data_IF_743438967323
#
_entry.id   IF_743438967323
#
_cell.length_a   1.000
_cell.length_b   1.000
_cell.length_c   1.000
_cell.angle_alpha   90.00
_cell.angle_beta   90.00
_cell.angle_gamma   90.00
#
_symmetry.space_group_name_H-M   'P 1'
#
loop_
_entity.id
_entity.type
_entity.pdbx_description
1 polymer ?
#
# COMPACT_ATOMS: atom_id res chain seq x y z
N UNK A 1 -11.47 13.79 -20.20
CA UNK A 1 -10.13 14.65 -19.51
C UNK A 1 -10.23 16.36 -20.16
N UNK A 2 -10.57 17.14 -19.13
CA UNK A 2 -10.28 18.48 -19.32
C UNK A 2 -9.10 19.11 -19.72
N UNK A 3 -7.87 18.82 -19.08
CA UNK A 3 -6.74 19.73 -19.46
C UNK A 3 -6.44 18.84 -20.66
N UNK A 4 -6.24 17.49 -21.38
CA UNK A 4 -6.27 17.39 -22.83
C UNK A 4 -6.60 18.46 -23.88
N UNK A 5 -7.76 19.38 -23.47
CA UNK A 5 -8.68 20.24 -24.41
C UNK A 5 -7.38 21.23 -24.74
N UNK A 6 -6.00 21.35 -23.89
CA UNK A 6 -5.11 22.59 -23.89
C UNK A 6 -4.60 22.74 -25.24
N UNK A 7 -4.14 23.87 -26.08
CA UNK A 7 -3.34 24.09 -26.50
C UNK A 7 -2.30 24.59 -26.30
N UNK A 8 -0.56 23.71 -26.51
CA UNK A 8 0.35 24.14 -26.04
C UNK A 8 1.34 24.35 -27.37
N UNK A 9 2.28 25.31 -27.07
CA UNK A 9 2.93 25.78 -28.48
C UNK A 9 2.11 26.26 -29.76
N UNK A 10 1.36 26.52 -30.05
CA UNK A 10 -0.22 26.12 -30.95
C UNK A 10 -0.78 24.62 -31.28
N UNK A 11 -0.50 23.49 -30.52
CA UNK A 11 -0.59 22.18 -31.08
C UNK A 11 -1.72 21.65 -30.23
N UNK A 12 -1.96 21.03 -30.68
CA UNK A 12 -3.05 19.89 -29.36
C UNK A 12 -2.01 19.54 -28.10
N UNK A 13 -2.58 19.57 -26.73
CA UNK A 13 -1.93 18.72 -25.92
C UNK A 13 -1.67 17.32 -26.11
N UNK A 14 -0.72 16.46 -26.26
CA UNK A 14 -0.23 15.14 -26.08
C UNK A 14 0.40 15.03 -25.03
N UNK A 15 -0.38 13.80 -23.70
CA UNK A 15 0.53 13.58 -23.06
C UNK A 15 0.59 12.66 -22.78
N UNK A 16 1.86 12.31 -22.30
CA UNK A 16 2.28 10.18 -22.61
C UNK A 16 2.89 10.11 -21.25
N UNK A 17 2.92 10.81 -20.15
CA UNK A 17 3.56 10.44 -18.76
C UNK A 17 2.91 9.96 -17.98
N UNK A 18 1.79 8.62 -18.38
CA UNK A 18 0.63 8.24 -17.59
C UNK A 18 0.87 7.51 -16.53
N UNK A 19 2.58 6.93 -17.11
CA UNK A 19 3.13 5.90 -15.84
C UNK A 19 3.71 6.92 -14.58
N UNK A 20 4.18 8.07 -14.75
CA UNK A 20 4.53 9.68 -13.67
C UNK A 20 2.74 9.33 -12.42
N UNK A 21 1.80 10.26 -13.42
CA UNK A 21 1.08 10.54 -12.85
C UNK A 21 -0.65 10.16 -13.78
N UNK A 22 -1.76 9.77 -13.89
CA UNK A 22 -2.60 9.49 -14.65
C UNK A 22 -3.36 11.24 -14.96
N UNK A 23 -4.19 11.74 -15.57
CA UNK A 23 -5.37 12.79 -15.88
C UNK A 23 -5.98 12.70 -15.58
N UNK A 24 -7.20 13.68 -14.68
CA UNK A 24 -8.50 13.15 -14.05
C UNK A 24 -9.58 13.95 -14.90
N UNK A 25 -10.68 12.43 -15.34
CA UNK A 25 -11.40 12.30 -16.21
C UNK A 25 -12.45 13.31 -14.88
N UNK A 26 -13.33 14.21 -16.00
CA UNK A 26 -14.19 15.31 -15.53
C UNK A 26 -15.11 14.56 -14.51
N UNK A 27 -15.48 13.59 -14.27
CA UNK A 27 -16.32 13.02 -13.46
C UNK A 27 -15.80 13.50 -11.50
N UNK A 28 -14.62 12.88 -11.67
CA UNK A 28 -13.51 12.67 -11.08
C UNK A 28 -13.39 14.28 -9.89
N UNK A 29 -13.20 15.35 -10.99
CA UNK A 29 -13.37 16.52 -10.60
C UNK A 29 -14.26 16.86 -9.93
N UNK A 30 -15.45 16.61 -10.70
CA UNK A 30 -17.03 17.34 -10.21
C UNK A 30 -17.82 16.60 -9.07
N UNK A 31 -16.74 14.87 -8.80
CA UNK A 31 -17.03 14.65 -7.67
C UNK A 31 -16.08 15.34 -6.39
N UNK A 32 -15.58 15.65 -6.54
CA UNK A 32 -14.45 16.62 -5.72
C UNK A 32 -15.05 17.77 -4.84
N UNK A 33 -15.38 18.37 -6.26
CA UNK A 33 -16.74 19.89 -6.17
C UNK A 33 -17.42 19.21 -5.25
N UNK A 34 -18.32 18.59 -5.75
CA UNK A 34 -19.34 18.32 -5.04
C UNK A 34 -19.32 17.58 -3.47
N UNK A 35 -18.34 16.98 -3.28
CA UNK A 35 -18.09 17.07 -2.00
C UNK A 35 -17.91 18.03 -1.21
N UNK A 36 -17.29 19.18 -0.94
CA UNK A 36 -16.87 20.14 -0.76
C UNK A 36 -18.27 21.46 -0.84
N UNK A 37 -19.21 21.55 -1.81
CA UNK A 37 -20.09 22.08 -1.57
C UNK A 37 -21.29 21.54 -0.79
N UNK A 38 -21.58 19.64 -0.45
CA UNK A 38 -22.66 19.30 -0.26
C UNK A 38 -22.40 18.61 0.88
N UNK A 39 -21.45 18.20 1.45
CA UNK A 39 -21.22 17.32 2.19
C UNK A 39 -19.61 16.96 3.48
N UNK A 40 -19.05 18.09 3.16
CA UNK A 40 -17.60 18.54 3.23
C UNK A 40 -18.05 18.46 5.20
N UNK A 41 -17.09 17.47 6.31
CA UNK A 41 -17.05 17.05 6.89
C UNK A 41 -16.23 16.17 7.64
N UNK A 42 -15.61 16.29 8.89
CA UNK A 42 -15.06 14.94 9.75
C UNK A 42 -16.12 13.79 9.74
N UNK A 43 -15.60 13.12 9.08
CA UNK A 43 -15.95 11.46 9.54
C UNK A 43 -16.19 10.47 10.26
N UNK A 44 -16.69 9.71 11.08
CA UNK A 44 -16.96 8.59 12.28
C UNK A 44 -17.17 9.07 13.53
N UNK A 45 -16.34 10.74 13.40
CA UNK A 45 -17.03 11.57 15.37
C UNK A 45 -18.25 12.33 15.02
N UNK A 46 -18.87 13.13 14.03
CA UNK A 46 -19.88 13.70 14.33
C UNK A 46 -21.09 13.19 14.30
N UNK A 47 -21.97 13.31 15.20
CA UNK A 47 -23.70 12.80 15.09
C UNK A 47 -24.45 13.65 14.75
N UNK A 48 -23.91 14.82 13.69
CA UNK A 48 -24.57 15.87 12.34
C UNK A 48 -24.68 15.02 11.14
N UNK A 49 -25.94 15.39 10.72
CA UNK A 49 -25.93 14.47 9.19
C UNK A 49 -24.78 15.17 8.22
N UNK A 50 -23.86 16.05 7.93
CA UNK A 50 -23.19 16.30 6.99
C UNK A 50 -21.80 15.41 7.27
N UNK A 51 -21.68 14.88 8.64
CA UNK A 51 -20.54 13.50 8.96
C UNK A 51 -20.95 11.95 9.14
N UNK A 52 -22.15 12.09 8.76
CA UNK A 52 -23.13 10.67 8.50
C UNK A 52 -23.30 10.40 7.59
N UNK A 53 -23.19 11.97 5.91
CA UNK A 53 -23.22 11.71 4.55
C UNK A 53 -21.97 11.34 4.37
N UNK A 54 -20.79 11.96 5.06
CA UNK A 54 -19.30 11.94 4.36
C UNK A 54 -18.89 10.39 4.85
N UNK A 55 -19.08 10.24 6.40
CA UNK A 55 -18.57 8.68 6.76
C UNK A 55 -19.21 7.27 5.58
N UNK A 56 -20.56 7.78 5.24
CA UNK A 56 -21.03 6.78 4.58
C UNK A 56 -20.37 6.81 2.93
N UNK A 57 -19.88 8.09 2.36
CA UNK A 57 -18.91 8.09 1.09
C UNK A 57 -18.11 7.43 1.38
N UNK A 58 -17.27 7.76 1.95
CA UNK A 58 -15.78 7.26 2.60
C UNK A 58 -16.03 5.63 2.76
N UNK A 59 -16.60 5.08 3.54
CA UNK A 59 -16.89 3.18 3.64
C UNK A 59 -17.48 2.41 2.14
N UNK A 60 -17.93 3.29 1.61
CA UNK A 60 -18.82 2.75 0.46
C UNK A 60 -17.81 2.85 -0.48
N UNK A 61 -16.72 4.30 -0.64
CA UNK A 61 -15.34 3.99 -1.30
C UNK A 61 -14.85 2.78 -1.31
N UNK A 62 -14.15 2.49 0.65
CA UNK A 62 -13.53 1.18 0.90
C UNK A 62 -13.92 -0.22 0.20
N UNK A 63 -15.34 -0.03 0.40
CA UNK A 63 -16.45 -1.17 -0.23
C UNK A 63 -15.63 -1.90 -1.61
N UNK A 64 -16.08 -0.09 -2.04
CA UNK A 64 -15.64 -0.89 -3.57
C UNK A 64 -14.40 -0.65 -4.23
N UNK A 65 -13.30 -0.49 -3.45
CA UNK A 65 -12.32 -0.90 -3.31
C UNK A 65 -11.89 -2.22 -2.84
N UNK A 66 -12.55 -2.48 -1.96
CA UNK A 66 -12.29 -3.96 -2.06
C UNK A 66 -12.44 -5.06 -3.16
N UNK A 67 -14.12 -4.47 -3.11
CA UNK A 67 -14.44 -5.38 -4.78
C UNK A 67 -13.98 -5.31 -5.76
N UNK A 68 -13.16 -3.82 -6.10
CA UNK A 68 -12.72 -3.79 -7.37
C UNK A 68 -10.72 -4.60 -7.11
N UNK A 69 -10.69 -5.14 -6.51
CA UNK A 69 -8.91 -5.74 -6.63
C UNK A 69 -9.72 -7.51 -5.93
N UNK A 70 -10.80 -7.82 -5.51
CA UNK A 70 -11.52 -8.99 -4.96
C UNK A 70 -10.68 -8.92 -3.59
N UNK A 71 -10.98 -8.32 -2.96
CA UNK A 71 -10.33 -8.44 -0.99
C UNK A 71 -11.52 -9.23 -0.24
N UNK A 72 -11.20 -9.72 0.40
CA UNK A 72 -12.00 -11.04 1.50
C UNK A 72 -13.19 -9.54 1.91
N UNK A 73 -12.65 -8.87 2.58
CA UNK A 73 -13.56 -7.57 3.37
C UNK A 73 -13.00 -6.18 3.13
N UNK A 74 -14.01 -5.75 3.54
CA UNK A 74 -13.33 -3.80 3.60
C UNK A 74 -11.90 -3.49 4.77
N UNK A 75 -12.11 -4.29 5.47
CA UNK A 75 -11.05 -4.61 6.76
C UNK A 75 -9.84 -4.49 6.31
N UNK A 76 -9.37 -4.89 5.29
CA UNK A 76 -8.34 -5.14 4.50
C UNK A 76 -7.73 -3.90 3.63
N UNK A 77 -8.47 -3.02 3.27
CA UNK A 77 -8.26 -2.18 3.22
C UNK A 77 -8.04 -0.68 3.98
N UNK A 78 -6.42 -0.35 3.72
CA UNK A 78 -6.11 0.68 4.78
C UNK A 78 -5.72 2.18 3.88
N UNK A 79 -6.50 3.11 3.79
CA UNK A 79 -6.60 4.51 3.04
C UNK A 79 -4.90 4.97 3.46
N UNK A 80 -4.20 5.60 2.32
CA UNK A 80 -2.98 5.98 3.14
C UNK A 80 -2.35 7.27 1.86
N UNK A 81 -1.38 7.83 2.20
CA UNK A 81 -0.86 8.78 1.00
C UNK A 81 -0.62 8.61 -0.39
N UNK A 82 -0.69 7.29 -0.55
CA UNK A 82 -0.08 6.66 -1.68
C UNK A 82 0.92 5.41 -1.79
N UNK A 83 1.25 4.68 -2.72
CA UNK A 83 2.24 3.62 -2.29
C UNK A 83 3.57 3.57 -1.71
N UNK A 84 4.05 5.12 -2.04
CA UNK A 84 4.88 5.06 -0.77
C UNK A 84 4.80 5.28 0.64
N UNK A 85 3.61 5.55 1.25
CA UNK A 85 3.53 5.40 2.18
C UNK A 85 2.74 4.41 2.87
N UNK A 86 2.00 3.66 1.75
CA UNK A 86 1.84 1.98 2.25
C UNK A 86 3.24 1.59 2.30
N UNK A 87 4.01 1.29 1.24
CA UNK A 87 5.22 0.70 1.63
C UNK A 87 6.12 1.03 2.96
N UNK A 88 6.56 2.24 2.94
CA UNK A 88 6.77 2.83 4.50
C UNK A 88 6.13 2.49 5.75
N UNK A 89 4.83 2.33 5.27
CA UNK A 89 3.87 1.76 6.72
C UNK A 89 3.98 0.46 6.88
N UNK A 90 4.00 -0.48 6.19
CA UNK A 90 4.62 -1.99 6.22
C UNK A 90 5.67 -2.25 6.66
N UNK A 91 6.79 -1.53 5.91
CA UNK A 91 8.35 -1.80 6.59
C UNK A 91 8.42 -1.26 8.11
N UNK A 92 7.84 0.32 8.41
CA UNK A 92 7.83 0.21 9.62
C UNK A 92 7.26 -0.34 10.58
N UNK A 93 5.69 -0.66 10.33
CA UNK A 93 5.29 -2.04 11.34
C UNK A 93 6.00 -3.46 11.42
N UNK A 94 6.47 -3.83 10.36
CA UNK A 94 7.59 -5.49 10.58
C UNK A 94 8.75 -5.29 11.36
N UNK A 95 8.84 -3.77 11.65
CA UNK A 95 10.19 -3.73 12.36
C UNK A 95 9.72 -3.19 13.21
N UNK A 96 8.58 -2.99 14.22
CA UNK A 96 8.40 -2.96 15.21
C UNK A 96 8.25 -4.00 16.31
N UNK A 97 7.72 -4.00 17.62
CA UNK A 97 7.04 -5.20 18.42
C UNK A 97 5.53 -4.90 18.39
N UNK A 98 4.82 -6.33 18.23
CA UNK A 98 3.49 -6.06 18.20
C UNK A 98 3.26 -5.90 19.32
N UNK A 99 2.15 -4.94 19.46
CA UNK A 99 1.22 -4.22 20.76
C UNK A 99 1.75 -5.06 21.93
N UNK A 100 2.81 -3.79 22.34
CA UNK A 100 3.76 -3.77 23.81
C UNK A 100 2.76 -3.86 25.13
N UNK A 101 1.15 -4.40 24.63
CA UNK A 101 0.37 -4.10 26.07
C UNK A 101 -0.24 -5.28 26.32
N UNK A 102 0.02 -6.10 26.01
CA UNK A 102 -0.74 -7.49 26.11
C UNK A 102 0.06 -9.06 26.21
N UNK A 103 1.58 -9.26 26.41
CA UNK A 103 2.46 -9.96 26.77
C UNK A 103 3.42 -9.34 26.67
N UNK A 104 4.83 -9.40 27.48
CA UNK A 104 6.09 -9.81 27.81
C UNK A 104 6.46 -10.19 26.73
N UNK A 105 7.27 -10.15 25.77
CA UNK A 105 8.89 -10.99 25.11
C UNK A 105 8.43 -11.05 23.72
N UNK A 106 7.20 -10.44 23.06
CA UNK A 106 6.92 -10.74 21.17
C UNK A 106 8.13 -9.83 20.41
N UNK A 107 8.82 -10.11 19.99
CA UNK A 107 9.92 -10.06 19.14
C UNK A 107 8.65 -9.20 17.95
N UNK A 108 9.80 -8.13 17.47
CA UNK A 108 9.52 -7.92 16.16
C UNK A 108 9.36 -8.70 14.84
N UNK A 109 8.97 -9.03 13.83
CA UNK A 109 9.10 -9.85 12.61
C UNK A 109 9.95 -9.52 11.79
N UNK A 110 10.78 -8.49 12.26
CA UNK A 110 12.44 -8.44 11.20
C UNK A 110 13.25 -8.20 12.57
N UNK A 111 14.28 -8.43 12.42
CA UNK A 111 15.36 -8.58 13.26
C UNK A 111 16.99 -8.74 12.64
N UNK A 112 17.86 -8.65 13.60
CA UNK A 112 19.23 -8.78 13.42
C UNK A 112 19.32 -10.22 12.42
N UNK A 113 20.44 -9.99 11.15
CA UNK A 113 20.44 -11.28 10.50
C UNK A 113 19.28 -11.79 9.40
N UNK A 114 18.10 -11.00 9.89
CA UNK A 114 17.03 -11.86 8.78
C UNK A 114 16.97 -10.72 7.37
N UNK A 115 16.54 -11.37 6.57
CA UNK A 115 16.79 -11.25 5.12
C UNK A 115 15.84 -10.81 4.58
N UNK A 116 15.49 -9.49 3.58
CA UNK A 116 14.45 -8.76 2.83
C UNK A 116 14.87 -9.14 1.47
N UNK A 117 14.46 -9.48 0.62
CA UNK A 117 14.93 -9.66 -1.21
C UNK A 117 13.80 -8.53 -1.63
N UNK A 118 14.44 -7.84 -2.42
CA UNK A 118 13.77 -6.95 -3.64
C UNK A 118 13.85 -6.80 -4.73
N UNK A 119 14.13 -6.26 -5.74
CA UNK A 119 14.37 -7.28 -7.41
C UNK A 119 15.30 -5.65 -8.06
N UNK A 120 15.85 -5.72 -8.94
CA UNK A 120 16.08 -4.82 -9.96
C UNK A 120 15.11 -4.11 -10.09
N UNK A 121 14.25 -4.11 -10.82
CA UNK A 121 13.06 -3.45 -11.28
C UNK A 121 12.60 -2.65 -10.32
N UNK A 122 12.76 -2.12 -9.05
CA UNK A 122 11.50 -1.71 -8.05
C UNK A 122 12.11 -0.14 -8.25
N UNK A 123 10.75 0.71 -7.99
CA UNK A 123 10.99 1.96 -8.06
C UNK A 123 11.51 2.55 -6.05
N UNK A 124 11.73 3.57 -6.11
CA UNK A 124 12.87 3.81 -5.13
C UNK A 124 11.67 3.62 -3.80
N UNK A 125 10.50 4.12 -3.82
CA UNK A 125 9.28 3.47 -3.01
C UNK A 125 9.30 2.24 -2.31
N UNK A 126 9.79 1.15 -3.28
CA UNK A 126 10.08 -0.14 -2.85
C UNK A 126 11.43 -0.45 -2.60
N UNK A 127 11.98 0.50 -2.76
CA UNK A 127 13.71 0.14 -2.17
C UNK A 127 14.25 0.57 -0.70
N UNK A 128 14.13 2.13 -0.75
CA UNK A 128 14.35 2.98 0.13
C UNK A 128 13.61 2.79 1.62
N UNK A 129 12.37 2.32 1.84
CA UNK A 129 12.04 1.93 3.05
C UNK A 129 12.67 0.28 3.89
N UNK A 130 12.76 -0.55 2.77
CA UNK A 130 13.92 -1.76 3.26
C UNK A 130 14.86 -1.28 3.41
N UNK A 131 15.32 -0.51 3.11
CA UNK A 131 16.93 0.01 3.62
C UNK A 131 17.04 0.61 4.08
N UNK A 132 16.19 1.35 4.94
CA UNK A 132 15.96 2.36 6.63
C UNK A 132 15.57 0.96 7.18
N UNK A 133 14.45 0.32 7.05
CA UNK A 133 14.88 -0.78 7.80
C UNK A 133 15.51 -1.93 8.20
N UNK A 134 16.39 -2.13 7.41
CA UNK A 134 17.49 -3.18 7.42
C UNK A 134 18.74 -2.18 8.09
N UNK A 135 18.91 -1.19 7.58
CA UNK A 135 19.85 -0.24 8.59
C UNK A 135 19.75 0.17 10.50
N UNK A 136 18.01 -0.13 10.30
CA UNK A 136 17.10 0.40 12.05
C UNK A 136 17.92 -1.94 12.48
N UNK A 137 17.38 -2.56 12.02
CA UNK A 137 17.40 -3.68 12.42
C UNK A 137 18.49 -5.29 12.42
N UNK A 138 19.10 -4.04 11.89
CA UNK A 138 20.34 -5.26 11.14
C UNK A 138 20.32 -6.36 10.18
N UNK A 139 19.44 -5.98 9.74
CA UNK A 139 18.51 -7.01 8.63
C UNK A 139 19.60 -6.78 7.48
N UNK A 140 19.60 -7.36 6.36
CA UNK A 140 20.08 -7.68 5.18
C UNK A 140 19.53 -7.56 4.16
N UNK A 141 19.68 -6.78 3.27
CA UNK A 141 18.83 -6.81 1.95
C UNK A 141 19.59 -7.38 0.79
N UNK A 142 18.72 -7.98 -0.21
CA UNK A 142 19.05 -8.66 -1.12
C UNK A 142 18.07 -8.29 -2.43
N UNK A 143 18.81 -8.41 -3.48
CA UNK A 143 18.21 -8.26 -5.53
C UNK A 143 18.35 -9.26 -5.78
N UNK A 144 17.21 -9.29 -6.36
CA UNK A 144 16.99 -10.23 -7.58
C UNK A 144 18.00 -9.69 -8.55
N UNK A 145 18.59 -10.55 -9.33
CA UNK A 145 19.46 -9.71 -10.34
C UNK A 145 18.31 -9.52 -12.07
N UNK A 146 18.68 -8.84 -13.26
CA UNK A 146 18.09 -8.94 -14.03
C UNK A 146 19.10 -9.80 -15.09
N UNK A 147 18.00 -10.58 -15.72
CA UNK A 147 18.81 -11.23 -17.03
C UNK A 147 19.11 -10.41 -18.07
N UNK A 148 19.89 -10.53 -19.59
CA UNK A 148 20.38 -9.85 -20.25
C UNK A 148 19.31 -9.41 -20.94
N UNK A 149 18.40 -9.85 -21.11
CA UNK A 149 16.71 -9.53 -21.90
C UNK A 149 15.96 -8.70 -20.78
N UNK A 150 16.44 -8.38 -19.56
CA UNK A 150 15.89 -7.39 -18.82
C UNK A 150 14.94 -7.87 -17.49
N UNK A 151 14.67 -9.28 -17.76
CA UNK A 151 14.18 -10.13 -16.86
C UNK A 151 14.61 -10.39 -15.82
N UNK A 152 13.59 -10.78 -14.40
CA UNK A 152 14.06 -10.88 -13.33
C UNK A 152 14.99 -12.47 -13.44
N UNK A 153 15.78 -12.50 -13.12
CA UNK A 153 16.77 -14.18 -12.91
C UNK A 153 16.05 -14.70 -11.53
N UNK A 154 15.39 -15.70 -11.98
CA UNK A 154 14.33 -16.89 -11.31
C UNK A 154 15.24 -17.72 -10.50
N UNK A 155 16.22 -18.05 -11.17
CA UNK A 155 17.28 -19.39 -10.63
C UNK A 155 18.06 -18.19 -9.56
N UNK A 156 18.22 -17.64 -9.96
CA UNK A 156 18.86 -16.12 -8.67
C UNK A 156 17.97 -15.85 -7.56
N UNK A 157 17.04 -15.87 -7.98
CA UNK A 157 16.07 -15.58 -6.51
C UNK A 157 15.79 -17.01 -5.87
N UNK A 158 15.93 -18.15 -6.40
CA UNK A 158 15.46 -19.00 -5.50
C UNK A 158 17.01 -19.48 -5.09
N UNK A 159 17.92 -19.10 -5.06
CA UNK A 159 19.68 -19.47 -4.85
C UNK A 159 18.87 -18.27 -3.30
N UNK A 160 18.50 -17.27 -3.48
CA UNK A 160 18.86 -15.98 -2.18
C UNK A 160 17.71 -16.45 -1.31
N UNK A 161 16.65 -17.13 -1.83
CA UNK A 161 15.74 -17.97 -0.34
C UNK A 161 16.30 -18.67 0.32
N UNK A 162 16.13 -18.40 2.07
CA UNK A 162 16.39 -19.17 2.85
C UNK A 162 15.39 -19.06 3.90
N UNK A 163 16.00 -20.16 5.07
CA UNK A 163 15.20 -19.60 6.42
C UNK A 163 15.40 -18.49 7.27
N UNK A 164 15.97 -17.43 6.68
CA UNK A 164 16.43 -15.96 7.08
C UNK A 164 15.22 -15.38 6.55
N UNK A 165 15.38 -15.23 5.27
CA UNK A 165 14.49 -14.51 4.50
C UNK A 165 12.85 -14.24 5.08
N UNK A 166 12.70 -13.08 5.20
CA UNK A 166 11.13 -12.74 5.97
C UNK A 166 10.57 -12.05 5.00
N UNK A 167 10.69 -11.03 3.81
CA UNK A 167 10.06 -10.36 3.46
C UNK A 167 10.67 -10.53 1.89
N UNK A 168 9.60 -10.37 0.74
CA UNK A 168 10.03 -10.30 -0.60
C UNK A 168 9.46 -9.38 -1.14
N UNK A 169 9.69 -8.09 -1.34
CA UNK A 169 8.75 -7.14 -1.80
C UNK A 169 9.57 -6.37 -3.74
N UNK A 170 7.89 -6.82 -4.32
CA UNK A 170 8.19 -6.80 -5.82
C UNK A 170 7.67 -6.02 -6.48
N UNK A 171 7.78 -5.20 -7.61
CA UNK A 171 6.84 -4.36 -8.20
C UNK A 171 6.39 -5.43 -9.21
N UNK A 172 4.77 -5.52 -9.77
CA UNK A 172 3.82 -6.24 -10.26
C UNK A 172 4.22 -5.95 -11.86
N UNK A 173 4.26 -4.61 -12.29
CA UNK A 173 5.17 -4.31 -13.38
C UNK A 173 6.11 -2.95 -13.28
N UNK A 174 7.03 -3.16 -14.08
CA UNK A 174 7.78 -1.96 -13.93
C UNK A 174 7.42 -0.63 -14.51
N UNK A 175 7.93 0.85 -13.73
CA UNK A 175 7.03 1.69 -14.44
C UNK A 175 8.15 1.90 -15.40
N UNK A 176 9.33 1.18 -15.23
CA UNK A 176 10.16 2.23 -16.85
C UNK A 176 10.38 1.18 -17.45
N UNK A 177 10.19 -0.02 -17.86
CA UNK A 177 10.20 -0.89 -18.72
C UNK A 177 8.72 -1.58 -18.74
N UNK A 178 7.52 -0.96 -18.36
CA UNK A 178 6.52 -2.24 -18.69
C UNK A 178 6.50 -3.77 -18.31
N UNK A 179 7.80 -4.35 -18.35
CA UNK A 179 7.47 -5.68 -18.31
C UNK A 179 6.97 -6.45 -16.65
N UNK A 180 5.86 -6.96 -17.39
CA UNK A 180 5.52 -7.68 -16.02
C UNK A 180 5.91 -9.14 -15.30
N UNK A 181 6.66 -8.53 -14.19
CA UNK A 181 6.94 -9.64 -13.51
C UNK A 181 6.22 -10.84 -13.28
N UNK A 182 6.66 -12.35 -12.65
CA UNK A 182 6.16 -13.49 -12.98
C UNK A 182 5.92 -13.40 -11.21
N UNK A 183 4.74 -12.79 -10.89
CA UNK A 183 4.66 -12.99 -9.40
C UNK A 183 4.03 -13.50 -8.77
N UNK A 184 3.43 -14.61 -9.54
CA UNK A 184 2.27 -15.71 -9.24
C UNK A 184 3.69 -16.97 -8.38
N UNK A 185 4.45 -16.86 -9.47
CA UNK A 185 5.91 -18.24 -8.97
C UNK A 185 6.44 -17.50 -7.83
N UNK A 186 6.67 -16.19 -7.63
CA UNK A 186 7.61 -15.76 -6.86
C UNK A 186 6.69 -15.46 -5.58
N UNK A 187 5.30 -15.59 -5.67
CA UNK A 187 4.57 -15.31 -4.23
C UNK A 187 4.76 -16.74 -3.64
N UNK A 188 4.28 -18.27 -4.56
CA UNK A 188 4.20 -19.65 -4.28
C UNK A 188 5.70 -19.72 -3.29
N UNK A 189 6.59 -19.22 -4.45
CA UNK A 189 8.20 -19.74 -4.01
C UNK A 189 8.37 -19.13 -2.23
N UNK A 190 8.11 -17.61 -2.36
CA UNK A 190 8.20 -17.12 -0.87
C UNK A 190 7.89 -18.05 0.11
N UNK A 191 6.21 -18.13 0.03
CA UNK A 191 5.36 -18.63 0.62
C UNK A 191 5.99 -20.17 1.42
N UNK A 192 6.62 -21.35 0.61
CA UNK A 192 7.51 -22.24 0.95
C UNK A 192 8.46 -21.84 2.39
N UNK A 193 9.30 -20.80 2.57
CA UNK A 193 10.35 -20.03 3.27
C UNK A 193 9.43 -19.66 4.35
N UNK A 194 7.90 -19.54 4.66
CA UNK A 194 7.13 -18.85 5.26
C UNK A 194 7.21 -17.18 5.52
N UNK A 195 8.17 -17.13 4.42
CA UNK A 195 8.27 -15.34 4.15
C UNK A 195 7.27 -14.11 3.71
N UNK A 196 7.11 -13.24 3.72
CA UNK A 196 5.97 -12.55 3.90
C UNK A 196 5.85 -11.69 2.18
N UNK A 197 4.86 -11.30 1.15
CA UNK A 197 4.93 -10.49 0.07
C UNK A 197 4.58 -9.85 -0.22
N UNK A 198 5.12 -8.60 -0.62
CA UNK A 198 4.48 -6.70 -0.69
C UNK A 198 4.60 -6.99 -1.81
N UNK A 199 3.54 -6.49 -2.67
CA UNK A 199 3.29 -5.96 -4.18
C UNK A 199 3.03 -4.78 -4.26
N UNK A 200 4.39 -3.92 -5.02
CA UNK A 200 3.83 -2.81 -5.70
C UNK A 200 2.78 -2.87 -7.12
N UNK A 201 1.77 -2.54 -6.45
CA UNK A 201 0.89 -2.31 -7.37
C UNK A 201 0.45 -1.10 -8.48
N UNK A 202 1.48 -0.31 -8.25
CA UNK A 202 1.52 1.32 -8.24
C UNK A 202 0.96 1.48 -10.00
N UNK A 203 1.82 0.68 -10.68
CA UNK A 203 1.25 0.44 -12.30
C UNK A 203 0.60 -0.75 -12.72
N UNK A 204 0.24 -1.41 -12.08
CA UNK A 204 -0.36 -2.68 -12.31
C UNK A 204 -2.27 -2.49 -12.12
N UNK A 205 -2.64 -2.11 -10.97
CA UNK A 205 -3.36 -1.69 -10.63
C UNK A 205 -4.17 -0.97 -11.55
N UNK A 206 -3.89 0.09 -11.79
CA UNK A 206 -4.53 0.73 -13.07
C UNK A 206 -4.32 0.61 -14.88
N UNK A 207 -4.01 -0.89 -14.72
CA UNK A 207 -4.17 -1.16 -16.04
C UNK A 207 -4.75 -2.69 -16.64
N UNK A 208 -5.03 -3.71 -15.41
CA UNK A 208 -4.91 -4.58 -15.59
C UNK A 208 -6.26 -5.16 -14.17
N UNK A 209 -6.78 -6.06 -14.11
CA UNK A 209 -7.53 -6.56 -13.08
C UNK A 209 -6.51 -7.45 -12.24
N UNK A 210 -6.95 -7.23 -11.05
CA UNK A 210 -5.89 -7.30 -9.94
C UNK A 210 -7.24 -8.34 -8.76
N UNK A 211 -6.89 -9.39 -8.51
CA UNK A 211 -7.52 -10.38 -7.66
C UNK A 211 -6.11 -10.61 -6.80
N UNK A 212 -6.49 -10.22 -5.57
CA UNK A 212 -5.45 -10.43 -4.33
C UNK A 212 -5.61 -11.64 -3.71
N UNK A 213 -6.66 -12.55 -3.92
CA UNK A 213 -6.96 -13.73 -3.27
C UNK A 213 -6.31 -15.25 -4.06
N UNK A 214 -6.68 -14.79 -5.50
CA UNK A 214 -5.92 -15.73 -6.10
C UNK A 214 -4.53 -15.65 -6.47
N UNK A 215 -4.20 -14.14 -6.47
CA UNK A 215 -2.75 -13.83 -6.26
C UNK A 215 -1.80 -14.35 -5.26
N UNK A 216 -2.78 -14.53 -3.74
CA UNK A 216 -2.24 -14.81 -2.37
C UNK A 216 -1.04 -13.83 -2.03
N UNK A 217 -1.12 -12.48 -2.57
CA UNK A 217 -0.34 -12.14 -1.55
C UNK A 217 -0.82 -11.49 -0.21
N UNK A 218 0.24 -10.96 0.36
CA UNK A 218 -0.16 -10.85 1.47
C UNK A 218 -0.02 -9.00 1.66
N UNK A 219 0.42 -8.62 0.99
CA UNK A 219 0.23 -6.92 0.84
C UNK A 219 0.19 -6.29 -0.53
N UNK A 220 -0.61 -5.82 -1.02
CA UNK A 220 -0.76 -5.10 -2.49
C UNK A 220 -0.59 -2.94 -2.28
N UNK A 221 0.41 -2.76 -2.55
CA UNK A 221 0.32 -1.18 -2.38
C UNK A 221 -0.04 -0.37 -4.06
N UNK A 222 -0.95 0.52 -3.93
CA UNK A 222 -0.83 1.83 -5.19
C UNK A 222 -1.87 3.07 -4.87
N UNK A 223 -1.21 3.75 -5.62
CA UNK A 223 -2.06 5.28 -5.80
C UNK A 223 -3.22 5.56 -6.47
N UNK A 224 -3.94 6.39 -5.68
CA UNK A 224 -4.81 6.71 -6.65
C UNK A 224 -4.90 7.86 -7.83
N UNK A 225 -3.70 8.66 -7.58
CA UNK A 225 -3.05 9.70 -8.53
C UNK A 225 -2.85 9.10 -10.40
N UNK A 226 -2.39 7.33 -10.10
CA UNK A 226 -2.05 7.00 -11.24
C UNK A 226 -3.59 6.31 -11.77
N UNK A 227 -4.66 5.80 -11.31
CA UNK A 227 -5.64 5.09 -11.38
C UNK A 227 -6.79 6.62 -11.42
N UNK A 228 -6.83 7.49 -12.48
CA UNK A 228 -7.62 9.09 -12.59
C UNK A 228 -8.05 9.56 -11.13
N UNK A 229 -7.44 9.41 -10.07
CA UNK A 229 -7.70 9.51 -8.83
C UNK A 229 -7.07 10.80 -8.61
N UNK A 230 -7.18 11.75 -7.25
CA UNK A 230 -6.25 12.78 -7.06
C UNK A 230 -4.96 12.24 -6.30
N UNK A 231 -4.13 13.27 -5.90
CA UNK A 231 -3.07 13.19 -5.47
C UNK A 231 -3.43 12.91 -4.03
N UNK A 232 -2.27 12.01 -2.84
CA UNK A 232 -2.21 12.39 -1.54
C UNK A 232 -3.41 11.47 -1.25
N UNK A 233 -3.79 10.77 -2.53
CA UNK A 233 -4.56 9.19 -1.54
C UNK A 233 -3.95 8.16 -2.20
N UNK A 234 -3.84 7.40 -1.40
CA UNK A 234 -3.64 5.85 -1.94
C UNK A 234 -4.44 4.52 -1.11
N UNK A 235 -3.93 3.48 -1.44
CA UNK A 235 -4.78 2.33 -0.83
C UNK A 235 -3.16 1.18 -0.21
N UNK A 236 -3.23 0.80 0.61
CA UNK A 236 -2.66 -0.26 1.26
C UNK A 236 -3.92 -1.26 1.40
N UNK A 237 -3.65 -2.59 0.89
CA UNK A 237 -4.17 -3.57 1.29
C UNK A 237 -3.57 -4.77 1.85
N UNK A 238 -3.70 -5.51 2.95
CA UNK A 238 -2.86 -6.72 3.59
C UNK A 238 -4.09 -7.33 4.03
N UNK A 239 -3.40 -8.66 4.08
CA UNK A 239 -4.11 -9.51 5.01
C UNK A 239 -4.95 -9.43 6.37
N UNK A 240 -6.26 -9.98 6.47
CA UNK A 240 -6.71 -9.39 7.71
C UNK A 240 -5.69 -9.71 9.11
N UNK A 241 -5.17 -11.28 9.04
CA UNK A 241 -3.97 -12.07 9.95
C UNK A 241 -2.58 -11.05 10.03
N UNK A 242 -2.46 -10.28 9.22
CA UNK A 242 -1.36 -9.73 9.10
C UNK A 242 -1.24 -8.39 9.91
N UNK A 243 -2.63 -7.82 9.10
CA UNK A 243 -3.21 -6.34 9.75
C UNK A 243 -3.52 -6.25 11.34
N UNK A 244 -3.73 -7.56 11.75
CA UNK A 244 -4.03 -8.05 12.95
C UNK A 244 -2.70 -7.90 13.77
N UNK A 245 -2.24 -8.67 13.56
CA UNK A 245 -0.49 -8.64 13.95
C UNK A 245 -0.15 -7.60 13.98
N UNK A 246 0.13 -6.63 12.97
CA UNK A 246 0.93 -5.20 13.36
C UNK A 246 0.36 -4.43 14.07
N UNK A 247 1.51 -3.72 14.64
CA UNK A 247 0.95 -2.56 15.17
C UNK A 247 0.79 -1.43 14.65
N UNK A 248 0.21 -0.55 15.29
CA UNK A 248 -0.06 0.66 14.15
C UNK A 248 1.18 1.50 13.85
N UNK A 249 1.17 1.96 12.45
CA UNK A 249 2.11 3.39 11.93
C UNK A 249 2.20 4.82 12.65
N UNK A 250 1.34 5.21 13.06
CA UNK A 250 0.95 6.57 13.36
C UNK A 250 -0.12 6.60 14.86
N UNK A 251 0.72 7.62 15.40
CA UNK A 251 -0.84 7.71 16.85
C UNK A 251 -1.27 9.18 16.67
N UNK A 252 -2.39 9.12 16.88
CA UNK A 252 -3.18 10.02 16.99
C UNK A 252 -4.79 9.64 17.33
N UNK A 253 -5.74 10.61 16.53
CA UNK A 253 -7.11 10.49 16.48
C UNK A 253 -7.79 9.36 15.61
N UNK A 254 -8.88 8.87 15.62
CA UNK A 254 -9.55 8.02 14.79
C UNK A 254 -8.86 6.07 15.25
N UNK A 255 -7.41 6.14 15.02
CA UNK A 255 -6.82 4.85 15.26
C UNK A 255 -6.53 4.89 16.54
N UNK A 256 -7.51 4.98 17.95
CA UNK A 256 -7.37 5.17 19.38
C UNK A 256 -8.26 4.34 19.75
N UNK A 257 -8.59 3.63 20.69
CA UNK A 257 -9.89 3.20 21.54
C UNK A 257 -10.19 3.95 22.50
N UNK A 258 -9.25 3.79 23.64
CA UNK A 258 -8.96 4.06 25.19
C UNK A 258 -7.45 4.81 25.08
N UNK A 259 -7.61 6.45 25.65
CA UNK A 259 -5.94 7.00 26.10
C UNK A 259 -6.12 7.32 27.07
N UNK A 260 -5.15 6.72 27.81
CA UNK A 260 -4.67 6.54 29.28
C UNK A 260 -3.58 7.25 29.43
N UNK A 261 -2.81 7.92 30.55
CA UNK A 261 -1.53 8.53 30.87
C UNK A 261 -0.88 6.78 31.27
N UNK A 262 -1.44 6.11 31.56
CA UNK A 262 -0.74 4.67 31.56
C UNK A 262 -0.17 3.84 30.12
N UNK A 263 -1.43 4.22 28.73
CA UNK A 263 -1.10 3.41 27.68
C UNK A 263 -2.44 4.23 27.22
N UNK A 264 -2.28 3.12 26.01
CA UNK A 264 -3.55 3.50 24.90
C UNK A 264 -3.72 1.70 24.23
N UNK A 265 -4.96 2.29 24.20
CA UNK A 265 -5.32 0.63 23.42
C UNK A 265 -6.18 1.23 21.96
N UNK A 266 -5.67 0.65 21.20
CA UNK A 266 -5.90 0.40 19.44
C UNK A 266 -7.41 0.38 18.85
N UNK A 267 -8.00 1.29 17.83
CA UNK A 267 -8.97 0.93 17.37
C UNK A 267 -9.20 -0.65 16.44
N UNK A 268 -10.02 -0.96 15.94
CA UNK A 268 -10.11 -2.10 14.94
C UNK A 268 -9.74 -1.85 13.94
N UNK A 269 -10.06 -2.78 13.11
CA UNK A 269 -9.04 -2.48 11.29
C UNK A 269 -10.45 -2.10 10.75
N UNK A 270 -10.16 -1.13 9.58
CA UNK A 270 -9.42 -0.62 9.15
C UNK A 270 -8.77 0.18 10.20
N UNK A 271 -8.99 0.95 11.09
CA UNK A 271 -8.96 2.25 11.83
C UNK A 271 -7.55 2.32 12.64
N UNK A 272 -7.30 1.41 12.68
CA UNK A 272 -6.22 1.20 13.79
C UNK A 272 -4.32 1.89 12.83
N UNK A 273 -4.97 1.84 11.48
CA UNK A 273 -3.64 2.33 10.47
C UNK A 273 -4.29 3.85 10.01
N UNK A 274 -5.51 4.32 10.26
CA UNK A 274 -5.60 5.53 10.10
C UNK A 274 -5.69 6.66 10.55
N UNK A 275 -4.67 7.54 10.61
CA UNK A 275 -4.40 8.63 11.66
C UNK A 275 -4.71 9.22 11.70
N UNK A 276 -5.91 10.69 12.40
CA UNK A 276 -6.02 11.83 12.06
C UNK A 276 -7.09 11.91 11.04
N UNK A 277 -7.49 13.45 10.95
CA UNK A 277 -8.58 13.47 9.56
C UNK A 277 -8.47 12.78 8.30
N UNK A 278 -8.79 11.84 7.53
CA UNK A 278 -8.43 11.27 6.04
C UNK A 278 -8.77 12.28 5.21
N UNK A 279 -8.21 12.06 4.18
CA UNK A 279 -8.60 12.76 2.79
C UNK A 279 -9.45 11.72 2.22
N UNK A 280 -10.51 12.44 2.41
CA UNK A 280 -12.19 12.11 1.81
C UNK A 280 -12.41 12.82 0.36
#
# INVERSE_FOLDING_TARGET
>A
FPILKQIVHKQPLVYLDNAATSQKPQVVIDAIVEAYNHWNSNIHRGVHHLSQVATKHHEEAREKIAQFIHAKSSEEIIFTKGTTDSINTIAFCLGEQPNSYKEDNQKSFIGENDEIIVTGLEHHSNIVPWQMLCERKKAILHHIPLRDNLTLDIEAFKALLSNKTKVVSIAHVSNVLGIINPIEEIIQLTHQYGAIVVVDGAQSVPHMPIDVQKLDCDFLAFSGHKMYGPTGIGVLFGKKEWLDKLPPYQGGGEMINHVRWSGTTYNELPYKFEAGTPNY
#
